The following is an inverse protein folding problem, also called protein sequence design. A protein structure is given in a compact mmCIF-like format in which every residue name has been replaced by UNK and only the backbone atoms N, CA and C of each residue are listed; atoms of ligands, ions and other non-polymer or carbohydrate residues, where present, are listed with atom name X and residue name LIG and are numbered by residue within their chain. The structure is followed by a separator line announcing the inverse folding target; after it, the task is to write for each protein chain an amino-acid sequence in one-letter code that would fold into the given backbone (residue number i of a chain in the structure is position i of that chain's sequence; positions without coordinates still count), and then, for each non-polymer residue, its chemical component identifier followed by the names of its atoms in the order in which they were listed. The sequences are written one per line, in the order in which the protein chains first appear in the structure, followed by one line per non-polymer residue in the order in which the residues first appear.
data_IF_982357015642
#
_entry.id   IF_982357015642
#
_cell.length_a   1.000
_cell.length_b   1.000
_cell.length_c   1.000
_cell.angle_alpha   90.00
_cell.angle_beta   90.00
_cell.angle_gamma   90.00
#
_symmetry.space_group_name_H-M   'P 1'
#
loop_
_entity.id
_entity.type
_entity.pdbx_description
1 polymer ?
#
# COMPACT_ATOMS: atom_id res chain seq x y z
N UNK A 1 81.13 -35.98 -46.01
CA UNK A 1 79.95 -36.64 -46.17
C UNK A 1 79.16 -36.47 -44.48
N UNK A 2 80.08 -36.31 -43.27
CA UNK A 2 79.14 -36.56 -42.18
C UNK A 2 78.74 -34.81 -41.48
N UNK A 3 79.44 -33.99 -42.09
CA UNK A 3 79.17 -32.73 -41.40
C UNK A 3 77.72 -32.22 -42.30
N UNK A 4 77.58 -32.21 -43.55
CA UNK A 4 76.20 -32.15 -44.23
C UNK A 4 75.12 -32.93 -43.83
N UNK A 5 75.20 -34.08 -43.38
CA UNK A 5 73.69 -35.03 -42.47
C UNK A 5 73.98 -34.29 -41.41
N UNK A 6 74.85 -33.81 -40.65
CA UNK A 6 74.39 -33.45 -38.76
C UNK A 6 73.35 -32.15 -39.47
N UNK A 7 73.81 -31.13 -40.33
CA UNK A 7 73.56 -29.90 -40.62
C UNK A 7 72.10 -30.13 -41.10
N UNK A 8 71.98 -31.33 -42.39
CA UNK A 8 70.51 -31.21 -42.38
C UNK A 8 69.79 -31.90 -41.39
N UNK A 9 70.06 -32.66 -40.34
CA UNK A 9 69.71 -33.38 -39.34
C UNK A 9 68.93 -32.18 -38.31
N UNK A 10 70.10 -31.35 -37.97
CA UNK A 10 69.85 -29.97 -37.19
C UNK A 10 68.31 -28.60 -37.82
N UNK A 11 68.67 -28.94 -39.80
CA UNK A 11 67.69 -27.81 -40.39
C UNK A 11 66.10 -28.95 -40.10
N UNK A 12 66.43 -30.21 -40.16
CA UNK A 12 64.91 -30.92 -40.11
C UNK A 12 64.31 -30.80 -38.69
N UNK A 13 65.31 -30.54 -37.98
CA UNK A 13 65.16 -30.85 -36.47
C UNK A 13 63.96 -29.23 -36.19
N UNK A 14 64.89 -28.13 -36.73
CA UNK A 14 64.18 -26.65 -36.56
C UNK A 14 63.03 -26.41 -37.50
N UNK A 15 62.57 -27.05 -38.74
CA UNK A 15 61.43 -27.61 -39.49
C UNK A 15 60.74 -27.61 -38.02
N UNK A 16 60.67 -28.66 -37.91
CA UNK A 16 59.68 -29.88 -37.01
C UNK A 16 59.02 -28.91 -36.07
N UNK A 17 60.59 -28.25 -35.11
CA UNK A 17 59.74 -27.13 -34.04
C UNK A 17 59.39 -25.86 -34.92
N UNK A 18 59.24 -25.25 -35.86
CA UNK A 18 58.54 -24.48 -36.12
C UNK A 18 57.12 -24.68 -36.82
N UNK A 19 57.44 -25.79 -37.32
CA UNK A 19 55.79 -26.64 -37.65
C UNK A 19 54.69 -26.89 -36.13
N UNK A 20 55.55 -27.12 -34.77
CA UNK A 20 54.84 -27.41 -34.17
C UNK A 20 54.47 -25.95 -33.19
N UNK A 21 55.04 -25.27 -33.23
CA UNK A 21 55.15 -23.50 -32.71
C UNK A 21 53.44 -22.96 -33.81
N UNK A 22 53.75 -23.12 -35.16
CA UNK A 22 52.90 -22.97 -35.84
C UNK A 22 51.15 -23.73 -35.43
N UNK A 23 51.22 -24.98 -35.44
CA UNK A 23 49.95 -25.71 -35.30
C UNK A 23 49.46 -25.40 -33.62
N UNK A 24 50.31 -24.43 -32.29
CA UNK A 24 49.40 -24.25 -31.49
C UNK A 24 49.45 -22.98 -31.66
N UNK A 25 49.86 -22.15 -32.16
CA UNK A 25 49.65 -20.75 -32.25
C UNK A 25 48.10 -20.86 -33.06
N UNK A 26 47.99 -21.52 -34.28
CA UNK A 26 46.76 -22.17 -35.04
C UNK A 26 45.93 -22.16 -34.15
N UNK A 27 46.13 -23.17 -33.12
CA UNK A 27 44.64 -23.81 -31.95
C UNK A 27 44.48 -23.04 -30.96
N UNK A 28 45.58 -21.77 -31.02
CA UNK A 28 45.16 -20.34 -29.68
C UNK A 28 44.57 -19.70 -30.65
N UNK A 29 44.22 -19.76 -32.14
CA UNK A 29 43.88 -18.48 -32.94
C UNK A 29 42.27 -18.95 -32.78
N UNK A 30 42.07 -20.64 -33.04
CA UNK A 30 40.74 -20.93 -33.21
C UNK A 30 39.76 -21.07 -31.82
N UNK A 31 40.31 -21.31 -30.28
CA UNK A 31 40.19 -21.46 -29.34
C UNK A 31 39.44 -19.68 -28.92
N UNK A 32 40.10 -18.55 -29.30
CA UNK A 32 40.11 -17.28 -29.29
C UNK A 32 38.89 -16.98 -30.84
N UNK A 33 38.59 -17.86 -31.58
CA UNK A 33 37.45 -17.25 -32.25
C UNK A 33 36.64 -17.76 -31.88
N UNK A 34 36.44 -19.40 -31.19
CA UNK A 34 35.34 -19.47 -30.53
C UNK A 34 34.49 -19.05 -29.62
N UNK A 35 35.60 -18.42 -28.12
CA UNK A 35 35.10 -17.60 -27.27
C UNK A 35 34.39 -16.41 -28.22
N UNK A 36 34.89 -15.69 -29.20
CA UNK A 36 34.56 -14.32 -29.63
C UNK A 36 33.19 -15.06 -30.24
N UNK A 37 32.69 -16.18 -30.74
CA UNK A 37 31.43 -16.53 -31.23
C UNK A 37 30.65 -16.92 -30.20
N UNK A 38 30.96 -17.47 -29.19
CA UNK A 38 30.22 -17.61 -27.92
C UNK A 38 29.80 -15.90 -27.11
N UNK A 39 30.82 -15.09 -27.14
CA UNK A 39 30.57 -14.06 -26.67
C UNK A 39 29.36 -13.40 -27.75
N UNK A 40 29.35 -13.60 -29.09
CA UNK A 40 28.22 -12.86 -29.99
C UNK A 40 27.12 -13.60 -29.91
N UNK A 41 27.04 -14.27 -29.58
CA UNK A 41 25.37 -15.34 -29.18
C UNK A 41 24.72 -14.72 -28.18
N UNK A 42 25.69 -14.28 -26.97
CA UNK A 42 25.39 -14.10 -25.65
C UNK A 42 24.72 -12.73 -26.01
N UNK A 43 25.48 -12.16 -26.56
CA UNK A 43 25.37 -10.42 -26.92
C UNK A 43 23.83 -10.36 -27.38
N UNK A 44 23.32 -11.33 -28.68
CA UNK A 44 21.95 -11.47 -29.40
C UNK A 44 21.20 -11.93 -28.45
N UNK A 45 21.33 -13.26 -27.98
CA UNK A 45 20.56 -13.14 -26.70
C UNK A 45 19.59 -12.16 -25.65
N UNK A 46 21.23 -11.45 -25.03
CA UNK A 46 20.25 -10.02 -24.48
C UNK A 46 19.97 -9.20 -25.26
N UNK A 47 20.26 -9.09 -26.95
CA UNK A 47 19.51 -8.28 -27.46
C UNK A 47 18.21 -8.32 -27.75
N UNK A 48 17.71 -9.73 -28.07
CA UNK A 48 15.98 -10.28 -27.95
C UNK A 48 15.70 -10.19 -26.40
N UNK A 49 16.15 -10.16 -25.50
CA UNK A 49 15.60 -10.31 -24.16
C UNK A 49 15.06 -8.81 -24.02
N UNK A 50 16.39 -8.10 -24.18
CA UNK A 50 15.81 -6.57 -24.52
C UNK A 50 14.58 -6.32 -25.35
N UNK A 51 14.52 -6.71 -26.65
CA UNK A 51 13.65 -6.68 -27.44
C UNK A 51 11.92 -6.64 -26.77
N UNK A 52 12.27 -7.88 -26.51
CA UNK A 52 10.96 -8.60 -25.76
C UNK A 52 10.73 -7.37 -24.50
N UNK A 53 11.27 -7.33 -23.62
CA UNK A 53 10.99 -6.33 -22.53
C UNK A 53 10.54 -5.14 -23.22
N UNK A 54 11.22 -4.63 -24.11
CA UNK A 54 10.62 -3.16 -25.05
C UNK A 54 8.69 -3.53 -25.24
N UNK A 55 9.10 -4.43 -25.74
CA UNK A 55 7.35 -4.93 -26.32
C UNK A 55 6.19 -5.32 -25.01
N UNK A 56 6.79 -5.56 -24.11
CA UNK A 56 5.91 -5.50 -22.97
C UNK A 56 5.47 -4.62 -22.43
N UNK A 57 6.80 -3.63 -22.18
CA UNK A 57 6.75 -2.11 -21.84
C UNK A 57 5.34 -1.72 -22.78
N UNK A 58 5.40 -1.39 -24.22
CA UNK A 58 4.82 -0.73 -24.68
C UNK A 58 3.23 -1.47 -24.86
N UNK A 59 3.54 -2.74 -24.60
CA UNK A 59 1.77 -3.34 -24.67
C UNK A 59 0.74 -2.91 -23.42
N UNK A 60 1.83 -2.92 -22.40
CA UNK A 60 1.45 -2.36 -20.60
C UNK A 60 1.08 -0.66 -21.04
N UNK A 61 2.12 -0.09 -21.79
CA UNK A 61 1.67 1.41 -21.54
C UNK A 61 0.04 1.41 -22.97
N UNK A 62 -0.39 0.87 -23.88
CA UNK A 62 -1.32 0.67 -24.50
C UNK A 62 -2.52 0.53 -23.71
N UNK A 63 -2.34 -0.57 -22.86
CA UNK A 63 -3.71 -0.99 -21.75
C UNK A 63 -3.68 0.04 -20.97
N UNK A 64 -2.55 1.03 -20.28
CA UNK A 64 -2.41 2.07 -18.98
C UNK A 64 -3.35 2.98 -20.00
N UNK A 65 -3.62 3.27 -21.23
CA UNK A 65 -3.93 4.64 -22.23
C UNK A 65 -5.22 4.09 -22.21
N UNK A 66 -6.02 3.12 -22.38
CA UNK A 66 -7.20 2.29 -22.80
C UNK A 66 -7.74 2.75 -21.42
N UNK A 67 -7.50 2.13 -20.80
CA UNK A 67 -8.21 2.52 -19.42
C UNK A 67 -8.11 4.01 -18.68
N UNK A 68 -7.01 4.75 -19.25
CA UNK A 68 -7.53 5.98 -18.98
C UNK A 68 -8.40 6.84 -19.75
N UNK A 69 -8.42 6.30 -20.94
CA UNK A 69 -9.96 6.99 -22.06
C UNK A 69 -11.28 6.20 -21.53
N UNK A 70 -11.28 4.83 -20.97
CA UNK A 70 -11.93 4.79 -20.19
C UNK A 70 -12.81 5.31 -18.64
N UNK A 71 -11.66 5.95 -18.02
CA UNK A 71 -11.86 6.39 -16.77
C UNK A 71 -12.53 7.94 -17.54
N UNK A 72 -11.94 8.22 -18.16
CA UNK A 72 -12.16 9.72 -18.95
C UNK A 72 -13.93 9.56 -19.16
N UNK A 73 -13.87 8.48 -20.07
CA UNK A 73 -15.84 8.42 -20.42
C UNK A 73 -16.70 8.00 -19.33
N UNK A 74 -16.12 7.19 -18.17
CA UNK A 74 -16.74 7.35 -16.77
C UNK A 74 -17.17 8.43 -16.49
N UNK A 75 -16.06 9.03 -16.17
CA UNK A 75 -15.85 11.00 -15.67
C UNK A 75 -16.75 11.84 -16.42
N UNK A 76 -17.04 11.48 -18.25
CA UNK A 76 -18.47 12.57 -18.96
C UNK A 76 -19.31 11.57 -18.01
N UNK A 77 -19.38 10.74 -18.37
CA UNK A 77 -21.63 10.12 -17.57
C UNK A 77 -21.75 10.57 -16.50
N UNK A 78 -20.35 11.01 -15.70
CA UNK A 78 -21.06 10.99 -14.02
C UNK A 78 -21.17 12.44 -14.30
N UNK A 79 -20.25 13.73 -14.86
CA UNK A 79 -20.73 15.17 -15.13
C UNK A 79 -22.07 14.97 -15.82
N UNK A 80 -22.38 14.34 -16.65
CA UNK A 80 -23.57 14.22 -17.75
C UNK A 80 -25.01 13.89 -16.10
N UNK A 81 -24.65 13.00 -15.75
CA UNK A 81 -25.92 12.39 -14.88
C UNK A 81 -25.94 13.38 -13.74
N UNK A 82 -25.22 13.86 -13.30
CA UNK A 82 -24.38 15.70 -12.25
C UNK A 82 -25.28 16.59 -12.70
N UNK A 83 -25.45 16.89 -14.29
CA UNK A 83 -26.34 18.01 -14.70
C UNK A 83 -27.17 17.79 -15.13
N UNK A 84 -28.35 16.43 -15.25
CA UNK A 84 -29.59 16.25 -15.01
C UNK A 84 -30.34 16.00 -13.72
N UNK A 85 -28.93 15.80 -12.70
CA UNK A 85 -29.45 15.74 -11.16
C UNK A 85 -29.43 17.25 -10.98
N UNK A 86 -28.93 18.26 -11.41
CA UNK A 86 -29.11 19.42 -11.52
C UNK A 86 -30.58 20.15 -12.38
N UNK A 87 -30.87 19.87 -13.45
CA UNK A 87 -31.78 19.96 -14.35
C UNK A 87 -32.97 19.53 -13.52
N UNK A 88 -32.93 18.65 -12.58
CA UNK A 88 -34.33 18.11 -12.15
C UNK A 88 -34.21 18.69 -10.63
N UNK A 89 -33.43 19.32 -10.14
CA UNK A 89 -33.40 20.13 -8.92
C UNK A 89 -34.13 21.92 -9.59
N UNK A 90 -33.44 22.34 -10.60
CA UNK A 90 -34.22 23.17 -10.71
C UNK A 90 -35.50 24.18 -10.66
N UNK A 91 -36.51 22.32 -11.32
CA UNK A 91 -38.07 22.97 -10.85
C UNK A 91 -38.28 22.21 -9.75
N UNK A 92 -37.19 22.07 -8.87
CA UNK A 92 -37.83 22.03 -7.19
C UNK A 92 -37.59 23.20 -6.58
N UNK A 93 -36.55 23.54 -7.37
CA UNK A 93 -36.10 25.14 -6.64
C UNK A 93 -36.87 26.03 -7.50
N UNK A 94 -37.51 26.31 -8.53
CA UNK A 94 -38.91 26.81 -9.05
C UNK A 94 -39.92 26.46 -7.87
N UNK A 95 -40.51 25.43 -7.95
CA UNK A 95 -41.60 25.23 -7.17
C UNK A 95 -41.01 25.60 -5.74
N UNK A 96 -40.39 25.84 -4.87
CA UNK A 96 -39.76 26.40 -4.14
C UNK A 96 -39.87 27.89 -3.79
N UNK A 97 -39.71 28.51 -4.90
CA UNK A 97 -39.42 29.95 -4.96
C UNK A 97 -41.00 30.43 -5.45
N UNK A 98 -41.75 29.37 -5.98
CA UNK A 98 -43.39 29.91 -5.82
C UNK A 98 -43.59 29.85 -5.14
N UNK A 99 -43.11 28.77 -3.63
CA UNK A 99 -43.79 29.03 -2.18
C UNK A 99 -43.21 30.14 -1.64
N UNK A 100 -42.29 30.30 -2.14
CA UNK A 100 -41.30 31.84 -1.59
C UNK A 100 -42.09 33.46 -2.25
N UNK A 101 -42.58 33.34 -3.35
CA UNK A 101 -43.46 34.69 -3.99
C UNK A 101 -44.25 34.59 -3.33
N UNK A 102 -45.51 33.70 -3.34
CA UNK A 102 -46.49 33.57 -2.67
C UNK A 102 -46.09 33.94 -1.23
N UNK A 103 -45.33 34.01 -0.53
CA UNK A 103 -44.94 34.77 0.91
C UNK A 103 -44.98 36.25 0.68
N UNK A 104 -43.81 36.46 -0.24
CA UNK A 104 -44.27 38.24 -0.59
C UNK A 104 -45.23 38.58 -1.19
N UNK A 105 -46.01 38.13 -2.34
CA UNK A 105 -47.33 39.15 -2.36
C UNK A 105 -48.48 38.55 -0.83
N UNK A 106 -48.06 37.95 -0.23
CA UNK A 106 -49.22 37.61 0.88
C UNK A 106 -48.65 38.71 2.54
N UNK A 107 -47.42 39.58 2.19
CA UNK A 107 -46.51 40.22 3.08
C UNK A 107 -46.67 42.19 2.66
N UNK A 108 -47.40 42.06 1.57
CA UNK A 108 -47.81 43.30 1.19
C UNK A 108 -49.37 43.83 1.17
N UNK A 109 -49.71 43.05 1.52
CA UNK A 109 -51.26 43.83 1.83
C UNK A 109 -51.45 43.53 3.56
N UNK A 110 -51.66 44.68 3.79
CA UNK A 110 -52.34 45.65 5.07
C UNK A 110 -53.23 44.01 5.52
N UNK A 111 -53.44 43.90 7.10
CA UNK A 111 -54.33 43.19 7.98
C UNK A 111 -55.77 44.60 7.97
N UNK A 112 -56.79 44.32 8.04
CA UNK A 112 -58.04 44.70 9.08
C UNK A 112 -58.05 43.81 10.28
N UNK A 113 -58.50 43.88 11.38
CA UNK A 113 -58.42 42.64 12.49
C UNK A 113 -59.26 41.85 12.77
N UNK A 114 -58.77 40.49 13.30
CA UNK A 114 -59.36 39.56 13.41
C UNK A 114 -58.31 38.37 13.39
N UNK A 115 -58.40 37.66 14.48
CA UNK A 115 -57.96 36.55 15.08
C UNK A 115 -56.80 36.00 14.85
N UNK A 116 -55.86 35.16 16.49
CA UNK A 116 -55.41 34.46 16.30
C UNK A 116 -53.93 34.06 15.50
N UNK A 117 -53.03 34.71 15.78
CA UNK A 117 -51.67 34.27 15.32
C UNK A 117 -50.88 33.24 16.21
N UNK A 118 -50.68 32.12 15.39
CA UNK A 118 -49.51 30.68 15.86
C UNK A 118 -47.95 31.41 15.40
N UNK A 119 -47.92 31.98 16.27
CA UNK A 119 -46.80 32.23 15.82
C UNK A 119 -45.26 31.29 16.04
N UNK A 120 -44.95 31.36 14.65
CA UNK A 120 -43.84 30.08 14.31
C UNK A 120 -42.27 31.04 14.30
N UNK A 121 -42.17 30.53 15.84
CA UNK A 121 -40.50 31.28 16.43
C UNK A 121 -39.23 30.31 15.44
N UNK A 122 -38.25 30.59 15.82
CA UNK A 122 -37.26 30.08 15.20
C UNK A 122 -36.67 28.71 15.43
N UNK A 123 -37.50 28.05 16.66
CA UNK A 123 -37.34 26.88 16.99
C UNK A 123 -38.37 25.96 15.94
N UNK A 124 -38.91 26.35 15.26
CA UNK A 124 -39.66 25.34 13.85
C UNK A 124 -38.66 24.93 13.27
N UNK A 125 -37.84 25.48 12.72
CA UNK A 125 -36.74 25.50 11.43
C UNK A 125 -35.63 24.91 12.03
N UNK A 126 -35.70 24.64 13.19
CA UNK A 126 -34.19 23.53 14.10
C UNK A 126 -35.57 22.48 14.00
N UNK A 127 -36.67 21.97 14.74
CA UNK A 127 -37.38 21.15 14.39
C UNK A 127 -37.25 20.73 12.84
N UNK A 128 -37.42 21.11 12.36
CA UNK A 128 -37.62 20.49 10.47
C UNK A 128 -36.15 20.03 10.19
N UNK A 129 -35.54 20.84 10.01
CA UNK A 129 -33.77 19.96 10.03
C UNK A 129 -33.91 18.73 10.96
N UNK A 130 -34.20 18.75 11.81
CA UNK A 130 -34.53 17.85 13.26
C UNK A 130 -35.27 16.93 13.03
N UNK A 131 -36.71 17.00 12.09
CA UNK A 131 -37.36 15.94 11.73
C UNK A 131 -37.26 15.57 10.50
N UNK A 132 -36.00 16.52 9.31
CA UNK A 132 -35.41 15.40 8.37
C UNK A 132 -34.56 14.47 8.65
N UNK A 133 -33.95 15.10 9.96
CA UNK A 133 -32.22 14.10 10.27
C UNK A 133 -33.11 12.82 10.58
N UNK A 134 -34.62 12.64 11.38
CA UNK A 134 -35.13 11.31 11.77
C UNK A 134 -35.89 10.96 10.36
N UNK A 135 -35.58 10.92 9.06
CA UNK A 135 -35.75 9.89 8.06
C UNK A 135 -34.77 9.57 7.32
N UNK A 136 -33.84 10.00 7.17
CA UNK A 136 -32.18 9.19 6.63
C UNK A 136 -31.31 9.62 7.41
N UNK A 137 -30.39 8.60 8.35
CA UNK A 137 -29.85 8.39 8.93
C UNK A 137 -28.28 8.22 8.19
N UNK A 138 -27.66 9.81 7.94
CA UNK A 138 -26.90 10.03 7.09
C UNK A 138 -25.42 9.90 8.24
N UNK A 139 -24.19 9.37 7.93
CA UNK A 139 -23.02 9.37 8.53
C UNK A 139 -21.74 9.82 7.44
N UNK A 140 -20.64 10.22 7.68
CA UNK A 140 -19.48 10.68 7.40
C UNK A 140 -18.35 10.22 7.59
N UNK A 141 -17.64 9.74 6.93
CA UNK A 141 -16.34 9.00 6.83
C UNK A 141 -15.17 9.60 6.07
N UNK A 142 -14.58 9.88 7.17
CA UNK A 142 -13.19 10.94 6.41
C UNK A 142 -11.69 10.08 6.52
N UNK A 143 -11.48 10.15 5.13
CA UNK A 143 -9.76 9.84 4.89
C UNK A 143 -9.10 10.64 5.39
N UNK A 144 -7.96 10.32 5.91
CA UNK A 144 -7.14 11.15 7.32
C UNK A 144 -5.86 11.80 6.17
N UNK A 145 -5.01 11.03 5.61
CA UNK A 145 -4.22 11.06 4.61
C UNK A 145 -4.56 11.60 3.48
N UNK A 146 -3.45 12.90 3.21
CA UNK A 146 -4.36 13.67 1.75
C UNK A 146 -6.01 14.65 1.83
N UNK A 147 -6.75 14.05 2.98
CA UNK A 147 -7.88 14.68 3.02
C UNK A 147 -8.23 15.60 4.09
N UNK A 148 -7.40 15.38 5.71
CA UNK A 148 -7.78 15.82 6.54
C UNK A 148 -6.03 16.57 7.17
N UNK A 149 -5.05 15.60 6.65
CA UNK A 149 -3.55 15.99 7.05
C UNK A 149 -2.99 15.95 5.55
N UNK A 150 -1.98 16.80 5.79
CA UNK A 150 -0.38 16.30 4.73
C UNK A 150 0.81 16.17 5.13
N UNK A 151 1.06 15.14 5.39
CA UNK A 151 2.04 14.34 6.32
C UNK A 151 1.76 14.65 7.83
N UNK A 152 2.34 15.83 8.48
CA UNK A 152 2.33 16.17 9.58
C UNK A 152 0.66 17.07 9.99
N UNK A 153 0.79 17.81 8.76
CA UNK A 153 -0.17 19.36 9.18
C UNK A 153 -1.25 19.16 8.68
N UNK A 154 -2.26 19.96 9.02
CA UNK A 154 -3.70 19.99 9.17
C UNK A 154 -3.86 20.89 7.51
N UNK A 155 -5.07 20.05 6.86
CA UNK A 155 -5.28 21.25 5.89
C UNK A 155 -6.05 21.93 6.12
N UNK A 156 -5.78 23.30 5.80
CA UNK A 156 -6.94 24.35 6.47
C UNK A 156 -8.46 24.60 6.07
N UNK A 157 -8.55 23.58 4.42
CA UNK A 157 -9.79 23.61 4.16
C UNK A 157 -10.79 22.70 4.55
N UNK A 158 -10.03 21.53 5.04
CA UNK A 158 -10.70 20.34 5.92
C UNK A 158 -11.06 20.67 7.57
N UNK A 159 -10.51 21.65 7.91
CA UNK A 159 -10.65 22.30 9.41
C UNK A 159 -12.34 23.54 9.30
N UNK A 160 -11.99 24.02 8.13
CA UNK A 160 -13.43 24.83 7.75
C UNK A 160 -14.53 23.75 7.28
N UNK A 161 -14.50 22.51 6.68
CA UNK A 161 -15.27 21.97 6.59
C UNK A 161 -16.06 20.85 7.41
N UNK A 162 -15.12 20.50 8.59
CA UNK A 162 -15.18 19.98 10.14
C UNK A 162 -16.02 20.83 10.39
N UNK A 163 -15.51 21.87 10.87
CA UNK A 163 -16.56 23.43 11.54
C UNK A 163 -17.88 23.37 10.86
N UNK A 164 -18.44 23.02 9.73
CA UNK A 164 -19.84 22.96 9.25
C UNK A 164 -20.40 21.21 9.59
N UNK A 165 -19.99 20.89 10.40
CA UNK A 165 -20.10 19.77 10.40
C UNK A 165 -20.66 19.35 12.32
N UNK A 166 -20.14 20.09 12.54
CA UNK A 166 -20.22 20.75 14.45
C UNK A 166 -21.11 21.82 14.57
N UNK A 167 -21.41 21.51 16.14
CA UNK A 167 -22.80 21.98 16.71
C UNK A 167 -21.46 23.69 17.46
N UNK A 168 -22.54 24.04 17.77
CA UNK A 168 -21.25 25.47 18.59
C UNK A 168 -20.61 24.53 19.98
N UNK A 169 -21.35 23.79 20.33
CA UNK A 169 -20.67 23.15 21.93
C UNK A 169 -19.91 21.91 21.11
N UNK A 170 -18.77 22.08 19.70
CA UNK A 170 -17.92 20.94 19.33
C UNK A 170 -18.60 19.72 18.99
N UNK A 171 -20.04 19.60 19.11
CA UNK A 171 -20.00 18.10 18.96
C UNK A 171 -20.80 17.82 17.77
N UNK A 172 -20.56 16.85 17.32
CA UNK A 172 -20.61 16.36 15.58
C UNK A 172 -22.31 16.84 15.71
N UNK A 173 -22.81 16.77 14.22
CA UNK A 173 -24.02 16.58 13.72
C UNK A 173 -24.71 15.59 13.61
N UNK A 174 -23.59 14.94 12.72
CA UNK A 174 -23.95 13.65 11.91
C UNK A 174 -22.59 12.46 13.05
N UNK A 175 -23.18 11.58 12.58
CA UNK A 175 -22.12 10.09 13.35
C UNK A 175 -21.04 10.24 12.12
N UNK A 176 -19.67 10.30 12.49
CA UNK A 176 -18.22 11.01 11.96
C UNK A 176 -17.45 9.42 12.35
N UNK A 177 -16.71 9.17 11.46
CA UNK A 177 -15.51 7.89 11.70
C UNK A 177 -14.48 8.65 10.44
N UNK A 178 -13.31 8.58 11.36
CA UNK A 178 -11.83 8.81 10.55
C UNK A 178 -11.94 7.25 10.39
N UNK A 179 -10.97 7.12 8.81
CA UNK A 179 -10.59 6.13 8.22
C UNK A 179 -9.13 6.33 8.17
N UNK A 180 -8.25 5.54 8.14
CA UNK A 180 -6.63 5.75 7.73
C UNK A 180 -6.17 4.19 7.49
N UNK A 181 -5.42 4.45 6.76
CA UNK A 181 -4.66 3.28 6.24
C UNK A 181 -2.74 3.38 7.26
N UNK A 182 -2.66 4.05 8.69
CA UNK A 182 -2.34 4.19 9.33
C UNK A 182 -1.50 2.58 10.35
N UNK A 183 -1.05 2.13 9.76
CA UNK A 183 -0.90 0.30 10.53
C UNK A 183 0.11 1.10 11.71
N UNK A 184 0.90 1.90 12.23
CA UNK A 184 2.00 1.91 13.33
C UNK A 184 1.74 2.59 15.02
N UNK A 185 0.10 2.50 14.93
CA UNK A 185 0.07 3.11 16.16
C UNK A 185 -1.83 2.65 16.88
N UNK A 186 -1.31 2.71 18.01
CA UNK A 186 -2.65 2.59 18.37
C UNK A 186 -4.01 3.37 18.07
N UNK A 187 -4.88 2.80 18.42
CA UNK A 187 -6.63 3.58 17.88
C UNK A 187 -6.84 4.72 19.07
N UNK A 188 -6.25 4.74 20.25
CA UNK A 188 -6.26 5.51 21.45
C UNK A 188 -5.58 7.27 21.06
N UNK A 189 -4.04 6.80 20.60
CA UNK A 189 -2.89 7.81 20.13
C UNK A 189 -3.43 7.92 18.88
N UNK A 190 -4.00 7.92 18.16
CA UNK A 190 -4.29 8.59 16.67
C UNK A 190 -5.57 9.04 17.11
N UNK A 191 -6.79 8.98 17.73
CA UNK A 191 -7.35 9.51 18.07
C UNK A 191 -6.97 10.68 19.03
N UNK A 192 -6.70 10.60 20.03
CA UNK A 192 -6.06 12.07 20.60
C UNK A 192 -5.08 12.45 19.75
N UNK A 193 -3.98 12.29 18.65
CA UNK A 193 -3.45 13.04 17.59
C UNK A 193 -4.52 14.16 17.25
N UNK A 194 -5.55 13.38 16.04
CA UNK A 194 -6.62 14.01 15.57
C UNK A 194 -6.82 14.88 16.34
N UNK A 195 -7.29 14.75 17.53
CA UNK A 195 -8.02 15.54 18.72
C UNK A 195 -7.34 17.17 18.74
N UNK A 196 -6.27 16.53 19.14
CA UNK A 196 -5.36 17.72 19.01
C UNK A 196 -5.19 18.80 17.74
N UNK A 197 -4.58 18.05 16.64
CA UNK A 197 -4.25 18.60 15.60
C UNK A 197 -5.92 19.48 14.72
N UNK A 198 -7.26 18.64 15.35
CA UNK A 198 -8.24 19.39 14.78
C UNK A 198 -9.04 20.13 15.57
N UNK A 199 -8.31 20.17 17.01
CA UNK A 199 -9.26 21.21 17.93
C UNK A 199 -10.98 20.76 18.40
N UNK A 200 -10.96 19.44 17.91
CA UNK A 200 -12.19 19.16 18.07
C UNK A 200 -12.01 17.24 19.35
N UNK A 201 -13.24 17.26 19.87
CA UNK A 201 -12.86 15.76 20.35
C UNK A 201 -13.48 14.09 19.69
N UNK A 202 -12.23 13.73 19.09
CA UNK A 202 -12.35 12.51 18.41
C UNK A 202 -12.53 11.29 19.82
N UNK A 203 -13.02 10.36 19.71
CA UNK A 203 -13.29 9.57 20.77
C UNK A 203 -12.09 7.79 20.15
N UNK A 204 -11.67 6.87 20.43
CA UNK A 204 -11.19 5.74 20.07
C UNK A 204 -12.44 5.56 18.89
N UNK A 205 -13.40 5.30 19.08
CA UNK A 205 -14.28 4.26 18.49
C UNK A 205 -14.79 5.16 17.33
N UNK A 206 -14.21 6.08 16.83
CA UNK A 206 -14.77 6.93 16.18
C UNK A 206 -13.28 6.93 15.03
N UNK A 207 -12.10 6.19 15.45
CA UNK A 207 -10.97 5.74 14.46
C UNK A 207 -11.15 4.39 13.86
N UNK A 208 -11.17 3.89 12.69
CA UNK A 208 -10.87 2.91 11.97
C UNK A 208 -9.29 3.20 11.34
N UNK A 209 -8.40 2.26 12.02
CA UNK A 209 -7.20 2.01 11.45
C UNK A 209 -6.93 0.99 10.38
N UNK A 210 -5.60 0.97 9.56
CA UNK A 210 -5.62 -0.47 8.99
C UNK A 210 -5.69 -1.85 9.17
N UNK A 211 -5.62 -2.11 10.59
CA UNK A 211 -5.33 -3.45 11.21
C UNK A 211 -6.67 -3.45 11.92
N UNK A 212 -7.86 -2.43 12.13
CA UNK A 212 -8.78 -2.62 12.83
C UNK A 212 -10.06 -4.04 12.39
N UNK A 213 -9.74 -4.03 11.14
CA UNK A 213 -10.64 -5.26 10.72
C UNK A 213 -10.52 -6.65 11.30
N UNK A 214 -9.00 -6.47 11.51
CA UNK A 214 -8.37 -7.88 12.28
C UNK A 214 -9.06 -8.48 13.59
N UNK A 215 -9.21 -7.50 14.40
CA UNK A 215 -10.53 -7.44 15.26
C UNK A 215 -11.78 -8.57 14.93
N UNK A 216 -12.25 -9.00 14.04
CA UNK A 216 -13.31 -9.16 13.56
C UNK A 216 -12.43 -10.70 13.14
N UNK A 217 -11.34 -10.77 13.16
CA UNK A 217 -11.00 -12.36 12.62
C UNK A 217 -10.55 -13.16 13.43
N UNK A 218 -11.30 -14.00 14.28
CA UNK A 218 -11.68 -14.86 15.59
C UNK A 218 -10.88 -16.00 15.17
N UNK A 219 -11.14 -16.97 13.72
CA UNK A 219 -10.60 -17.81 13.27
C UNK A 219 -8.45 -17.68 13.35
N UNK A 220 -8.25 -16.71 13.33
CA UNK A 220 -6.74 -16.20 13.47
C UNK A 220 -5.62 -15.92 14.73
N UNK A 221 -7.19 -15.17 15.99
CA UNK A 221 -6.73 -15.17 16.97
C UNK A 221 -5.46 -16.28 18.14
N UNK A 222 -6.44 -17.82 17.86
CA UNK A 222 -5.32 -18.68 18.50
C UNK A 222 -4.12 -19.32 17.46
N UNK A 223 -3.78 -18.79 16.35
CA UNK A 223 -2.93 -19.35 15.63
C UNK A 223 -1.58 -18.22 15.72
N UNK A 224 -0.61 -19.59 15.45
CA UNK A 224 0.74 -18.36 16.00
C UNK A 224 0.78 -17.53 14.42
N UNK A 225 0.89 -16.23 14.61
CA UNK A 225 0.97 -15.32 14.13
C UNK A 225 2.46 -14.66 13.88
N UNK A 226 3.17 -14.35 12.60
CA UNK A 226 4.39 -13.50 12.18
C UNK A 226 3.85 -12.60 12.02
N UNK A 227 4.28 -11.64 12.58
CA UNK A 227 3.69 -10.04 12.07
C UNK A 227 5.06 -9.07 12.08
N UNK A 228 4.57 -8.43 10.85
CA UNK A 228 5.67 -7.29 10.39
C UNK A 228 5.49 -5.88 10.05
N UNK A 229 5.79 -4.41 10.41
CA UNK A 229 5.26 -3.31 10.45
C UNK A 229 6.19 -2.42 11.07
N UNK A 230 6.10 -1.66 11.45
CA UNK A 230 6.62 -0.20 12.66
C UNK A 230 5.60 -0.03 13.35
N UNK A 231 6.41 0.38 14.86
CA UNK A 231 5.55 0.41 15.97
C UNK A 231 5.02 -0.48 16.80
N UNK A 232 4.76 -0.34 17.79
CA UNK A 232 4.08 -1.49 18.60
C UNK A 232 3.37 -2.67 18.24
N UNK A 233 3.82 -3.15 17.29
CA UNK A 233 3.07 -4.59 16.53
C UNK A 233 2.72 -5.86 17.27
N UNK A 234 3.36 -6.03 18.07
CA UNK A 234 3.29 -7.08 19.91
C UNK A 234 1.97 -6.32 20.27
N UNK A 235 2.11 -5.09 20.94
CA UNK A 235 1.23 -4.74 21.18
C UNK A 235 0.08 -4.18 20.63
N UNK A 236 -0.42 -3.76 19.42
CA UNK A 236 -1.39 -3.98 18.33
C UNK A 236 -1.73 -5.38 18.31
N UNK A 237 -1.14 -6.29 18.22
CA UNK A 237 -1.55 -7.81 17.67
C UNK A 237 -2.35 -8.51 18.96
N UNK A 238 -1.52 -8.12 20.24
CA UNK A 238 -2.93 -8.79 21.14
C UNK A 238 -3.89 -7.53 21.52
N UNK A 239 -4.07 -6.57 21.37
CA UNK A 239 -5.18 -5.41 21.37
C UNK A 239 -6.54 -5.90 20.72
N UNK A 240 -5.55 -6.49 19.41
CA UNK A 240 -6.27 -7.07 18.38
C UNK A 240 -6.95 -8.36 18.73
N UNK A 241 -6.60 -9.12 19.64
CA UNK A 241 -6.90 -10.69 20.07
C UNK A 241 -5.98 -12.11 19.96
N UNK A 242 -5.19 -11.72 18.98
CA UNK A 242 -4.14 -12.55 19.04
C UNK A 242 -2.77 -13.36 19.89
N UNK A 243 -2.99 -14.38 20.20
CA UNK A 243 -2.28 -14.79 21.41
C UNK A 243 -0.92 -15.22 21.19
N UNK A 244 -0.49 -15.67 20.25
CA UNK A 244 0.89 -16.37 19.79
C UNK A 244 1.16 -15.48 18.71
N UNK A 245 2.04 -14.57 19.09
CA UNK A 245 2.66 -13.47 18.08
C UNK A 245 4.25 -13.84 18.25
N UNK A 246 4.65 -13.81 16.92
CA UNK A 246 6.28 -13.81 16.59
C UNK A 246 6.99 -12.59 15.57
N UNK A 247 7.46 -11.72 16.22
CA UNK A 247 8.23 -10.65 15.43
C UNK A 247 8.99 -11.39 14.84
N UNK A 248 9.35 -10.10 13.37
CA UNK A 248 10.17 -10.33 12.96
C UNK A 248 12.02 -10.31 13.13
N UNK A 249 11.98 -9.50 14.10
CA UNK A 249 13.32 -9.54 15.57
C UNK A 249 13.30 -10.99 16.15
N UNK A 250 12.38 -11.11 16.42
CA UNK A 250 12.18 -12.59 17.34
C UNK A 250 13.05 -13.82 16.46
N UNK A 251 12.30 -14.04 15.06
CA UNK A 251 12.65 -14.98 14.52
C UNK A 251 14.22 -14.21 13.32
N UNK A 252 14.55 -13.51 13.21
CA UNK A 252 15.79 -12.97 12.83
C UNK A 252 17.17 -13.37 14.10
N UNK A 253 16.51 -13.50 15.06
CA UNK A 253 17.64 -13.92 16.87
C UNK A 253 17.61 -15.23 16.76
N UNK A 254 16.46 -16.26 16.20
CA UNK A 254 16.30 -17.56 16.68
C UNK A 254 17.20 -18.11 15.01
N UNK A 255 16.80 -17.54 13.88
CA UNK A 255 17.59 -18.21 12.64
C UNK A 255 18.48 -16.82 12.43
N UNK A 256 19.68 -16.87 12.65
CA UNK A 256 20.69 -15.40 12.35
C UNK A 256 21.33 -15.74 10.77
N UNK A 257 20.96 -17.26 10.73
CA UNK A 257 21.45 -17.82 9.14
C UNK A 257 21.05 -17.42 7.95
N UNK A 258 19.28 -16.79 8.15
CA UNK A 258 18.62 -16.37 7.37
C UNK A 258 18.42 -15.26 7.01
N UNK A 259 18.98 -14.34 8.07
CA UNK A 259 19.07 -12.48 7.68
C UNK A 259 20.39 -12.41 7.44
N UNK A 260 21.21 -12.94 6.57
CA UNK A 260 21.96 -12.34 5.88
C UNK A 260 22.85 -11.39 4.99
N UNK A 261 21.49 -10.28 4.64
CA UNK A 261 21.38 -9.64 3.92
C UNK A 261 22.06 -8.01 4.45
N UNK A 262 21.85 -8.42 6.08
CA UNK A 262 22.88 -6.79 6.31
C UNK A 262 23.86 -7.63 7.41
N UNK A 263 25.35 -7.39 6.32
CA UNK A 263 26.25 -7.74 6.81
C UNK A 263 26.81 -7.63 7.91
N UNK A 264 26.12 -6.35 9.11
CA UNK A 264 26.89 -5.99 10.18
C UNK A 264 25.93 -6.74 11.49
N UNK A 265 24.94 -7.27 10.87
CA UNK A 265 24.20 -8.60 11.58
C UNK A 265 24.53 -9.80 11.93
N UNK A 266 25.74 -10.00 10.68
CA UNK A 266 26.22 -11.75 10.70
C UNK A 266 26.56 -12.31 11.93
N UNK A 267 26.35 -13.38 12.13
CA UNK A 267 26.65 -13.86 13.66
C UNK A 267 28.01 -14.22 13.27
N UNK A 268 29.20 -13.60 14.57
CA UNK A 268 30.52 -13.64 14.19
C UNK A 268 30.80 -15.39 15.06
N UNK A 269 29.81 -16.01 15.57
CA UNK A 269 29.41 -17.26 16.57
C UNK A 269 28.66 -17.97 16.22
N UNK A 270 28.36 -19.21 15.98
CA UNK A 270 26.87 -20.33 16.01
C UNK A 270 26.27 -20.58 17.23
N UNK A 271 26.46 -19.24 18.35
CA UNK A 271 25.30 -19.75 19.50
C UNK A 271 23.57 -19.14 19.09
N UNK A 272 23.11 -20.32 18.18
CA UNK A 272 21.68 -20.40 18.15
C UNK A 272 21.37 -20.76 19.57
N UNK A 273 19.98 -19.72 20.22
CA UNK A 273 19.15 -19.71 21.08
C UNK A 273 18.27 -21.28 21.03
N UNK A 274 18.42 -21.58 22.41
CA UNK A 274 17.77 -23.32 21.91
C UNK A 274 15.92 -22.85 22.25
N UNK A 275 15.79 -22.02 22.32
CA UNK A 275 13.75 -21.75 22.07
C UNK A 275 14.05 -22.11 20.35
N UNK A 276 13.46 -23.29 20.15
CA UNK A 276 12.10 -23.74 18.91
C UNK A 276 10.96 -22.79 19.11
N UNK A 277 11.24 -21.61 17.88
CA UNK A 277 10.10 -21.05 17.46
C UNK A 277 8.58 -21.87 17.44
N UNK A 278 7.52 -21.70 17.94
CA UNK A 278 6.32 -22.38 17.17
C UNK A 278 5.82 -22.49 15.56
N UNK A 279 5.67 -22.80 14.97
CA UNK A 279 5.28 -22.93 13.61
C UNK A 279 4.02 -22.22 13.46
N UNK A 280 4.81 -20.97 12.53
CA UNK A 280 4.20 -19.65 11.99
C UNK A 280 2.82 -20.60 10.69
N UNK A 281 1.26 -19.54 11.46
CA UNK A 281 0.63 -20.75 10.35
C UNK A 281 -0.28 -19.20 9.67
N UNK A 282 -0.05 -18.39 10.03
CA UNK A 282 -0.14 -17.08 9.45
C UNK A 282 0.67 -15.79 9.57
N UNK A 283 0.99 -14.85 8.59
CA UNK A 283 1.57 -13.55 8.59
C UNK A 283 0.87 -12.37 8.46
N UNK A 284 1.03 -11.53 9.32
CA UNK A 284 0.04 -10.32 9.42
C UNK A 284 1.22 -8.98 8.73
N UNK A 285 0.95 -8.39 8.16
CA UNK A 285 1.37 -7.01 7.98
C UNK A 285 0.76 -5.79 7.99
N UNK A 286 1.17 -5.35 9.46
CA UNK A 286 0.64 -4.43 9.57
C UNK A 286 0.94 -2.74 8.95
N UNK A 287 1.67 -2.71 8.30
CA UNK A 287 2.64 -1.88 7.12
C UNK A 287 4.03 -1.93 7.19
N UNK A 288 4.50 -0.85 6.45
CA UNK A 288 5.83 -1.26 6.05
C UNK A 288 6.49 -1.03 6.79
N UNK A 289 7.66 -2.29 6.66
CA UNK A 289 8.46 -2.11 7.83
C UNK A 289 9.67 -1.28 7.77
N UNK A 290 10.43 -0.91 8.46
CA UNK A 290 12.20 0.29 8.00
C UNK A 290 13.24 -0.65 7.26
N UNK A 291 12.92 -1.79 7.32
CA UNK A 291 14.21 -2.84 6.50
C UNK A 291 13.14 -3.56 5.78
N UNK A 292 13.25 -3.63 4.25
CA UNK A 292 12.52 -4.22 3.53
C UNK A 292 13.51 -5.59 3.48
N UNK A 293 14.67 -5.18 3.12
CA UNK A 293 15.47 -6.35 2.97
C UNK A 293 15.77 -7.73 3.73
N UNK A 294 15.78 -7.38 5.35
CA UNK A 294 15.56 -8.27 6.45
C UNK A 294 13.86 -8.85 6.44
N UNK A 295 12.93 -7.76 5.90
CA UNK A 295 11.40 -8.28 6.13
C UNK A 295 11.01 -9.43 5.02
N UNK A 296 11.49 -8.67 4.08
CA UNK A 296 11.28 -9.82 2.39
C UNK A 296 11.85 -11.07 2.69
N UNK A 297 13.13 -11.18 3.42
CA UNK A 297 13.93 -12.24 2.71
C UNK A 297 13.47 -13.36 4.21
N UNK A 298 12.98 -12.57 5.39
CA UNK A 298 12.38 -13.54 6.29
C UNK A 298 10.79 -13.89 5.93
N UNK A 299 10.08 -13.15 5.13
CA UNK A 299 8.79 -13.19 5.18
C UNK A 299 8.81 -13.93 4.09
N UNK A 300 9.97 -14.40 2.94
CA UNK A 300 9.76 -15.29 1.73
C UNK A 300 10.44 -16.99 2.56
N UNK A 301 11.39 -16.66 3.37
CA UNK A 301 11.58 -17.94 4.12
C UNK A 301 10.57 -18.65 4.74
N UNK A 302 9.78 -17.82 5.27
CA UNK A 302 8.06 -18.42 6.05
C UNK A 302 7.36 -19.00 5.36
N UNK A 303 7.00 -18.19 4.26
CA UNK A 303 6.37 -18.73 2.97
C UNK A 303 7.02 -19.72 2.35
N UNK A 304 7.74 -20.31 2.18
CA UNK A 304 8.22 -21.75 1.35
C UNK A 304 8.73 -22.28 2.17
N UNK A 305 8.94 -21.84 3.78
CA UNK A 305 8.99 -23.43 4.64
C UNK A 305 7.70 -24.21 5.30
N UNK A 306 6.64 -23.45 4.96
CA UNK A 306 5.42 -23.33 5.36
C UNK A 306 5.20 -23.62 7.09
N UNK A 307 5.96 -22.55 7.59
CA UNK A 307 6.02 -21.64 8.43
C UNK A 307 7.31 -22.57 9.69
N UNK A 308 8.62 -22.92 8.87
CA UNK A 308 9.02 -23.70 9.24
C UNK A 308 10.60 -23.18 8.93
N UNK A 309 10.88 -21.75 9.27
CA UNK A 309 12.31 -21.59 8.49
C UNK A 309 13.60 -22.25 8.28
N UNK A 310 13.43 -23.36 9.56
CA UNK A 310 15.03 -24.44 9.05
C UNK A 310 14.88 -25.40 8.70
N UNK A 311 13.44 -25.78 8.10
CA UNK A 311 13.21 -26.64 7.35
C UNK A 311 13.73 -26.23 5.67
N UNK A 312 14.42 -27.51 4.86
CA UNK A 312 14.21 -27.52 3.27
C UNK A 312 13.22 -26.90 3.27
N UNK A 313 12.96 -26.52 1.53
CA UNK A 313 12.30 -26.01 0.92
C UNK A 313 11.48 -27.18 0.54
N UNK A 314 9.69 -27.36 0.28
CA UNK A 314 9.37 -28.43 -0.22
C UNK A 314 8.04 -28.21 -1.17
N UNK A 315 8.51 -28.44 -2.52
CA UNK A 315 8.35 -27.41 -3.67
C UNK A 315 7.15 -28.35 -4.13
N UNK A 316 6.61 -29.09 -3.40
CA UNK A 316 5.30 -29.70 -3.88
C UNK A 316 4.21 -29.44 -2.93
N UNK A 317 4.35 -28.31 -1.83
CA UNK A 317 2.93 -27.88 -1.23
C UNK A 317 2.26 -26.84 -2.30
N UNK A 318 0.89 -27.38 -2.02
CA UNK A 318 -0.35 -27.08 -2.95
C UNK A 318 -0.99 -25.73 -1.90
N UNK A 319 -1.01 -25.61 -0.66
CA UNK A 319 -1.51 -25.00 0.02
C UNK A 319 -0.68 -24.02 0.47
N UNK A 320 -1.30 -22.44 0.06
CA UNK A 320 -0.58 -21.29 0.59
C UNK A 320 -0.46 -20.73 2.26
N UNK A 321 -0.24 -20.69 2.63
CA UNK A 321 0.13 -20.10 4.13
C UNK A 321 -0.77 -18.54 4.38
N UNK A 322 -1.74 -18.33 5.09
CA UNK A 322 -2.08 -16.88 4.74
C UNK A 322 -1.44 -15.78 5.16
N UNK A 323 -1.47 -14.58 4.40
CA UNK A 323 -0.61 -13.51 4.48
C UNK A 323 -2.44 -12.23 4.41
N UNK A 324 -2.02 -11.68 5.73
CA UNK A 324 -2.89 -10.74 5.99
C UNK A 324 -2.27 -9.75 5.95
N UNK A 325 -2.52 -8.86 4.80
CA UNK A 325 -2.21 -7.16 4.28
C UNK A 325 -3.60 -6.07 5.23
N UNK A 326 -2.80 -5.78 6.08
CA UNK A 326 -3.35 -4.55 6.41
C UNK A 326 -3.38 -3.00 5.47
N UNK A 327 -2.34 -2.81 4.99
CA UNK A 327 -2.28 -1.26 3.96
C UNK A 327 -1.68 -2.66 2.77
N UNK A 328 -2.77 -1.71 1.56
CA UNK A 328 -2.63 -1.99 -0.21
C UNK A 328 -1.92 -0.98 -1.15
N UNK A 329 -2.02 0.04 -0.38
CA UNK A 329 -1.52 1.31 -0.64
C UNK A 329 0.08 1.48 -1.91
N UNK A 330 0.09 1.40 -3.14
CA UNK A 330 1.13 1.76 -3.36
C UNK A 330 1.50 2.89 -3.43
N UNK A 331 0.23 3.83 -3.40
CA UNK A 331 0.99 5.67 -3.63
C UNK A 331 0.25 5.96 -2.49
N UNK A 332 0.60 6.90 -1.30
CA UNK A 332 0.01 8.11 -0.43
C UNK A 332 0.41 8.96 -0.26
N UNK A 333 0.03 10.18 0.37
CA UNK A 333 -0.02 11.62 0.26
C UNK A 333 0.75 12.01 1.18
N UNK A 334 2.28 12.09 1.33
CA UNK A 334 3.17 13.04 2.50
C UNK A 334 3.38 14.34 2.36
N UNK A 335 4.11 14.68 3.01
CA UNK A 335 4.67 16.16 3.00
C UNK A 335 5.32 16.30 1.36
N UNK A 336 5.34 15.21 1.01
CA UNK A 336 6.50 15.61 -0.34
C UNK A 336 5.70 16.24 -1.57
N UNK A 337 5.93 16.53 -2.89
CA UNK A 337 4.89 17.24 -3.59
C UNK A 337 4.17 16.28 -4.87
N UNK A 338 5.03 15.14 -4.07
CA UNK A 338 4.15 13.89 -5.22
C UNK A 338 3.65 12.88 -4.36
N UNK A 339 3.08 11.87 -4.50
CA UNK A 339 2.61 11.28 -4.01
C UNK A 339 4.11 9.96 -3.68
N UNK A 340 3.99 9.21 -2.61
CA UNK A 340 4.71 8.66 -2.00
C UNK A 340 4.45 6.89 -2.19
#
# INVERSE_FOLDING_TARGET
MSVLRNISFRLRNVSLKLRNVCLRLRNVCLKLRNVFLRLRNVCLKLRNVFLRLRNVCLKLRNVSLKLRNVSLKLRNVFLRLRNVSLKLRNPALEAACDITVLWSYSSSSSQPEGQTGIMWSRGLLQQVVRHASNIRQAGVLFDVDGVLLRGGSVIPAALRALRKLVDRNNKFLFPVVFVTNAGSCLRHHKAQQLSHLLDLQITPEQVVLSHSPLQMMKSFHNKCVLVSGQGPVTQIAHILGFQKVVTIEQLSEQHPLLDMVDHSRRPTSTSCSSQILPQIQAIILFGEPVRWETNLQLLIDVLLSNGRPGCVYDTQMLAQMPVLACNMDLLWMADAPSPR
#
